data_IF_035777041871
#
_entry.id   IF_035777041871
#
_cell.length_a   1.000
_cell.length_b   1.000
_cell.length_c   1.000
_cell.angle_alpha   90.00
_cell.angle_beta   90.00
_cell.angle_gamma   90.00
#
_symmetry.space_group_name_H-M   'P 1'
#
loop_
_entity.id
_entity.type
_entity.pdbx_description
1 polymer ?
#
# COMPACT_ATOMS: atom_id res chain seq x y z
N UNK A 1 21.19 12.73 2.51
CA UNK A 1 20.71 11.36 3.52
C UNK A 1 21.04 12.13 4.88
N UNK A 2 21.86 12.78 5.16
CA UNK A 2 21.90 13.22 6.69
C UNK A 2 19.76 13.18 7.47
N UNK A 3 19.68 13.61 6.83
CA UNK A 3 17.68 13.98 7.15
C UNK A 3 16.78 12.81 7.29
N UNK A 4 18.03 11.73 7.21
CA UNK A 4 16.76 10.33 6.95
C UNK A 4 16.44 9.85 8.29
N UNK A 5 17.29 10.18 9.18
CA UNK A 5 17.01 9.60 10.82
C UNK A 5 15.86 10.94 11.44
N UNK A 6 15.80 11.93 10.88
CA UNK A 6 15.11 12.70 11.78
C UNK A 6 13.72 12.96 11.30
N UNK A 7 13.86 12.26 10.03
CA UNK A 7 12.22 12.36 9.38
C UNK A 7 11.89 11.11 9.71
N UNK A 8 12.52 9.72 10.08
CA UNK A 8 11.91 8.44 10.27
C UNK A 8 11.16 8.32 11.98
N UNK A 9 12.36 9.37 12.59
CA UNK A 9 11.43 10.10 13.90
C UNK A 9 10.69 10.43 14.07
N UNK A 10 10.51 11.77 13.23
CA UNK A 10 9.02 12.55 13.22
C UNK A 10 7.85 11.46 12.29
N UNK A 11 7.81 10.70 11.55
CA UNK A 11 7.06 9.59 10.77
C UNK A 11 6.86 9.02 12.54
N UNK A 12 7.44 8.34 12.99
CA UNK A 12 7.40 6.79 14.31
C UNK A 12 6.33 8.02 15.58
N UNK A 13 6.75 8.80 15.34
CA UNK A 13 5.94 9.98 16.44
C UNK A 13 4.83 10.17 16.37
N UNK A 14 4.61 10.45 14.77
CA UNK A 14 3.40 10.72 14.58
C UNK A 14 2.74 9.63 13.80
N UNK A 15 2.86 8.40 14.57
CA UNK A 15 2.45 7.04 13.65
C UNK A 15 1.95 6.65 12.16
N UNK A 16 2.63 7.25 11.15
CA UNK A 16 2.36 7.77 9.95
C UNK A 16 3.10 6.66 9.30
N UNK A 17 2.54 6.23 8.35
CA UNK A 17 3.33 5.09 7.02
C UNK A 17 4.17 5.72 6.68
N UNK A 18 5.19 4.28 6.35
CA UNK A 18 6.50 4.84 5.92
C UNK A 18 6.08 4.29 4.80
N UNK A 19 6.21 5.06 3.98
CA UNK A 19 6.16 4.69 2.40
C UNK A 19 7.25 3.40 1.79
N UNK A 20 6.60 2.24 1.25
CA UNK A 20 7.52 0.91 0.65
C UNK A 20 8.00 0.07 1.80
N UNK A 21 7.64 0.54 3.10
CA UNK A 21 7.37 -0.66 3.91
C UNK A 21 6.75 -1.13 4.40
N UNK A 22 6.86 -2.40 5.41
CA UNK A 22 5.85 -3.42 5.75
C UNK A 22 5.26 -3.79 4.45
N UNK A 23 4.64 -5.44 4.79
CA UNK A 23 3.80 -6.17 3.79
C UNK A 23 3.08 -6.86 4.63
N UNK A 24 2.00 -7.46 4.06
CA UNK A 24 0.61 -8.25 4.76
C UNK A 24 1.23 -9.85 4.65
N UNK A 25 2.50 -10.04 4.02
CA UNK A 25 3.39 -11.87 3.95
C UNK A 25 4.16 -11.57 4.49
N UNK A 26 5.26 -10.68 4.19
CA UNK A 26 6.64 -10.64 4.54
C UNK A 26 6.82 -10.14 5.64
N UNK A 27 7.73 -10.78 6.44
CA UNK A 27 8.82 -10.05 7.77
C UNK A 27 10.26 -9.96 7.59
N UNK A 28 10.11 -10.02 6.55
CA UNK A 28 11.60 -9.97 6.29
C UNK A 28 11.33 -8.98 4.70
N UNK A 29 12.87 -8.88 4.51
CA UNK A 29 13.10 -8.25 2.92
C UNK A 29 12.59 -8.46 2.15
N UNK A 30 11.51 -8.36 0.82
CA UNK A 30 10.66 -8.85 -0.35
C UNK A 30 11.71 -9.49 -0.81
N UNK A 31 11.73 -10.42 -1.30
CA UNK A 31 12.56 -11.44 -2.34
C UNK A 31 12.64 -10.41 -3.68
N UNK A 32 11.20 -9.87 -4.07
CA UNK A 32 11.09 -8.60 -5.55
C UNK A 32 11.97 -7.63 -5.33
N UNK A 33 12.03 -7.20 -3.64
CA UNK A 33 13.13 -5.88 -3.65
C UNK A 33 14.05 -5.93 -3.76
N UNK A 34 14.98 -7.25 -3.38
CA UNK A 34 16.24 -7.48 -3.66
C UNK A 34 16.66 -7.70 -5.17
N UNK A 35 16.06 -8.38 -5.89
CA UNK A 35 15.87 -8.44 -7.13
C UNK A 35 16.07 -6.77 -7.88
N UNK A 36 14.97 -5.90 -7.47
CA UNK A 36 14.78 -4.66 -7.84
C UNK A 36 16.14 -3.68 -7.45
N UNK A 37 16.93 -3.90 -6.74
CA UNK A 37 17.99 -3.20 -6.15
C UNK A 37 19.10 -3.57 -6.60
N UNK A 38 19.24 -5.15 -7.10
CA UNK A 38 20.31 -5.29 -8.09
C UNK A 38 19.75 -4.47 -9.46
N UNK A 39 18.88 -4.88 -9.67
CA UNK A 39 18.81 -4.07 -11.32
C UNK A 39 18.91 -2.30 -11.48
N UNK A 40 18.13 -1.52 -10.02
CA UNK A 40 18.65 -0.49 -9.76
C UNK A 40 20.16 -0.44 -9.97
N UNK A 41 21.08 -0.82 -9.39
CA UNK A 41 22.56 -0.93 -9.43
C UNK A 41 23.15 -1.27 -10.90
N UNK A 42 22.33 -1.99 -11.19
CA UNK A 42 23.18 -2.16 -12.82
C UNK A 42 22.46 -1.36 -13.72
N UNK A 43 21.23 -0.26 -13.58
CA UNK A 43 21.08 0.93 -14.26
C UNK A 43 22.06 2.09 -13.67
N UNK A 44 22.53 2.54 -12.56
CA UNK A 44 23.28 2.99 -11.81
C UNK A 44 24.95 2.76 -12.73
N UNK A 45 25.55 1.65 -13.41
CA UNK A 45 26.50 1.15 -14.32
C UNK A 45 26.40 1.94 -14.84
N UNK A 46 25.43 1.72 -15.90
CA UNK A 46 24.87 2.21 -17.36
C UNK A 46 24.90 3.61 -17.29
N UNK A 47 23.76 4.21 -16.53
CA UNK A 47 23.12 5.43 -16.72
C UNK A 47 23.65 6.74 -16.05
N UNK A 48 24.89 6.23 -14.98
CA UNK A 48 25.35 6.95 -14.17
C UNK A 48 24.69 6.87 -12.44
N UNK A 49 24.80 7.09 -11.30
CA UNK A 49 24.54 6.93 -10.11
C UNK A 49 23.56 7.79 -9.79
N UNK A 50 22.54 7.82 -8.85
CA UNK A 50 21.62 8.68 -7.99
C UNK A 50 21.67 8.76 -6.77
N UNK A 51 21.38 10.04 -6.16
CA UNK A 51 21.64 10.42 -5.42
C UNK A 51 20.35 9.97 -3.86
N UNK A 52 19.23 9.74 -4.48
CA UNK A 52 18.34 8.84 -4.31
C UNK A 52 18.28 7.91 -4.15
N UNK A 53 19.09 6.96 -4.47
CA UNK A 53 19.27 5.71 -3.90
C UNK A 53 20.06 5.53 -2.90
N UNK A 54 21.40 6.82 -2.65
CA UNK A 54 21.81 6.63 -1.27
C UNK A 54 21.09 6.95 -0.22
N UNK A 55 20.29 7.76 0.01
CA UNK A 55 18.95 8.27 0.81
C UNK A 55 17.73 6.95 1.24
N UNK A 56 17.70 5.80 0.15
CA UNK A 56 17.10 4.79 -0.05
C UNK A 56 17.40 3.50 0.96
N UNK A 57 18.99 3.54 0.53
CA UNK A 57 19.76 2.40 1.37
C UNK A 57 20.07 3.12 2.77
N UNK A 58 20.09 4.40 2.98
CA UNK A 58 19.92 5.03 4.46
C UNK A 58 19.35 4.49 5.19
N UNK A 59 18.17 4.89 4.55
CA UNK A 59 16.28 4.60 4.94
C UNK A 59 16.39 3.21 5.32
N UNK A 60 16.65 2.33 4.67
CA UNK A 60 16.28 0.78 5.02
C UNK A 60 17.12 0.27 5.95
N UNK A 61 18.49 0.96 5.84
CA UNK A 61 19.05 0.69 7.34
C UNK A 61 18.30 0.86 8.87
N UNK A 62 17.79 2.30 8.80
CA UNK A 62 17.18 3.08 9.67
C UNK A 62 16.12 2.38 10.33
N UNK A 63 15.32 1.89 9.45
CA UNK A 63 13.95 1.40 9.53
C UNK A 63 13.84 0.10 9.93
N UNK A 64 15.23 -0.55 9.55
CA UNK A 64 15.67 -2.39 9.62
C UNK A 64 16.08 -1.79 11.16
N UNK A 65 16.95 -1.17 11.87
CA UNK A 65 17.17 -0.82 13.22
C UNK A 65 15.90 -0.24 13.80
N UNK A 66 15.16 0.58 13.77
CA UNK A 66 14.18 0.70 14.27
C UNK A 66 12.62 0.17 14.75
N UNK A 67 12.27 -0.73 13.58
CA UNK A 67 11.36 -0.97 13.42
C UNK A 67 11.55 -2.53 12.56
N UNK A 68 12.59 -3.57 12.22
CA UNK A 68 12.96 -5.23 11.78
C UNK A 68 12.34 -5.98 13.11
N UNK A 69 12.33 -5.73 14.37
CA UNK A 69 11.86 -6.37 14.98
C UNK A 69 10.38 -6.40 15.04
N UNK A 70 9.96 -5.61 14.34
CA UNK A 70 8.11 -5.33 14.11
C UNK A 70 7.95 -5.99 12.49
N UNK A 71 8.57 -6.66 12.10
CA UNK A 71 8.51 -7.54 10.91
C UNK A 71 8.14 -6.49 9.49
N UNK A 72 9.02 -5.13 9.89
CA UNK A 72 9.21 -4.48 9.07
C UNK A 72 10.03 -4.00 8.45
N UNK A 73 10.18 -4.50 6.74
CA UNK A 73 11.34 -4.37 6.07
C UNK A 73 11.15 -3.94 4.92
N UNK A 74 11.34 -3.44 3.61
CA UNK A 74 11.31 -3.04 2.24
C UNK A 74 10.78 -3.66 1.25
N UNK A 75 9.43 -3.26 1.12
CA UNK A 75 8.73 -3.91 -0.35
C UNK A 75 8.99 -3.73 -1.63
N UNK A 76 8.48 -4.51 -2.67
CA UNK A 76 8.75 -4.28 -4.11
C UNK A 76 8.56 -2.67 -4.26
N UNK A 77 7.79 -1.96 -4.03
CA UNK A 77 7.74 -0.79 -4.16
C UNK A 77 8.63 0.38 -3.97
N UNK A 78 9.30 -0.03 -3.01
CA UNK A 78 10.48 0.49 -2.08
C UNK A 78 11.91 1.01 -3.87
N UNK A 79 12.06 -0.11 -4.28
CA UNK A 79 13.54 -0.23 -5.32
C UNK A 79 12.41 0.07 -6.44
N UNK A 80 11.32 -0.05 -6.60
CA UNK A 80 10.63 -0.09 -8.03
C UNK A 80 10.45 1.47 -8.79
N UNK A 81 10.53 2.22 -7.66
CA UNK A 81 10.74 3.85 -8.56
C UNK A 81 11.43 4.32 -8.61
N UNK A 82 13.03 4.12 -7.68
CA UNK A 82 14.14 4.52 -8.26
C UNK A 82 14.56 3.20 -9.79
N UNK A 83 14.42 2.71 -9.94
CA UNK A 83 13.96 1.83 -11.67
C UNK A 83 13.36 2.50 -12.17
N UNK A 84 12.34 2.80 -12.02
CA UNK A 84 11.39 3.67 -13.08
C UNK A 84 11.96 5.04 -13.39
N UNK A 85 11.76 5.84 -12.34
CA UNK A 85 12.62 7.22 -12.17
C UNK A 85 14.13 7.13 -13.51
N UNK A 86 14.83 6.15 -13.01
CA UNK A 86 16.36 6.25 -13.96
C UNK A 86 15.84 5.92 -15.51
N UNK A 87 14.78 4.83 -15.41
CA UNK A 87 14.71 4.34 -16.72
C UNK A 87 13.60 5.80 -17.56
N UNK A 88 13.50 7.14 -17.09
CA UNK A 88 12.88 7.94 -17.21
C UNK A 88 11.50 8.14 -17.46
N UNK A 89 11.09 7.26 -16.76
CA UNK A 89 9.02 6.97 -16.69
C UNK A 89 9.10 7.92 -15.88
N UNK A 90 7.67 9.00 -16.18
CA UNK A 90 6.72 10.26 -15.48
C UNK A 90 6.56 9.02 -14.22
N UNK A 91 6.55 9.62 -12.96
CA UNK A 91 5.71 9.10 -11.64
C UNK A 91 4.35 8.88 -11.70
N UNK A 92 3.71 9.35 -12.43
CA UNK A 92 2.28 9.39 -12.94
C UNK A 92 1.78 8.02 -13.66
N UNK A 93 2.79 7.09 -14.28
CA UNK A 93 2.92 6.24 -14.96
C UNK A 93 3.63 4.93 -14.41
N UNK A 94 3.98 5.34 -13.24
CA UNK A 94 4.12 4.25 -11.89
C UNK A 94 2.96 2.87 -11.99
N UNK A 95 2.36 2.51 -11.34
CA UNK A 95 1.27 2.27 -11.69
C UNK A 95 0.37 1.88 -13.05
N UNK A 96 0.15 2.26 -14.07
CA UNK A 96 0.23 1.88 -15.31
C UNK A 96 1.27 0.68 -15.64
N UNK A 97 2.46 0.86 -15.88
CA UNK A 97 3.29 -0.23 -16.14
C UNK A 97 3.57 -1.10 -14.56
N UNK A 98 3.31 -1.29 -13.72
CA UNK A 98 2.45 -2.15 -13.04
C UNK A 98 1.26 -3.21 -13.08
N UNK A 99 0.51 -2.19 -13.88
CA UNK A 99 -0.64 -3.11 -14.11
C UNK A 99 -0.26 -3.62 -15.92
N UNK A 100 0.63 -3.46 -16.24
CA UNK A 100 0.87 -4.40 -17.43
C UNK A 100 1.85 -5.41 -16.98
N UNK A 101 2.26 -5.60 -16.26
CA UNK A 101 3.20 -6.77 -15.54
C UNK A 101 1.63 -7.60 -14.73
N UNK A 102 1.11 -6.54 -14.19
CA UNK A 102 -0.21 -7.98 -13.33
C UNK A 102 -1.17 -7.94 -14.55
N UNK A 103 -1.50 -7.71 -15.60
CA UNK A 103 -2.57 -8.33 -16.27
C UNK A 103 -2.28 -9.99 -16.90
N UNK A 104 -1.53 -10.12 -16.69
CA UNK A 104 -1.35 -11.63 -17.03
C UNK A 104 -1.50 -12.37 -16.17
N UNK A 105 -1.34 -11.67 -14.51
CA UNK A 105 -1.21 -13.04 -13.63
C UNK A 105 -2.93 -12.23 -13.43
N UNK A 106 -3.97 -11.48 -13.37
CA UNK A 106 -5.27 -11.29 -13.35
C UNK A 106 -5.99 -12.50 -14.66
N UNK A 107 -5.10 -12.31 -15.80
CA UNK A 107 -6.09 -12.98 -16.83
C UNK A 107 -6.05 -13.98 -16.55
N UNK A 108 -4.60 -15.10 -16.08
CA UNK A 108 -4.22 -16.82 -15.28
C UNK A 108 -5.52 -16.86 -14.19
N UNK A 109 -5.43 -16.02 -13.57
CA UNK A 109 -6.51 -16.23 -12.45
C UNK A 109 -8.14 -16.53 -12.90
N UNK A 110 -8.26 -15.00 -13.42
CA UNK A 110 -9.60 -15.28 -14.47
C UNK A 110 -10.20 -16.67 -15.00
N UNK A 111 -9.09 -17.21 -16.03
CA UNK A 111 -8.80 -18.71 -16.51
C UNK A 111 -9.42 -19.40 -15.74
N UNK A 112 -8.50 -19.63 -14.54
CA UNK A 112 -8.94 -20.47 -13.47
C UNK A 112 -9.89 -20.70 -12.50
N UNK A 113 -10.49 -19.26 -12.47
CA UNK A 113 -12.38 -18.96 -11.79
C UNK A 113 -12.93 -19.47 -13.28
N UNK A 114 -12.54 -19.30 -14.29
CA UNK A 114 -13.88 -19.72 -15.01
C UNK A 114 -13.84 -21.18 -15.31
N UNK A 115 -13.03 -22.11 -15.19
CA UNK A 115 -12.88 -23.61 -14.90
C UNK A 115 -13.45 -24.04 -13.58
N UNK A 116 -13.55 -23.26 -12.89
CA UNK A 116 -14.36 -23.75 -11.41
C UNK A 116 -15.51 -23.01 -10.82
N UNK A 117 -15.95 -21.53 -11.86
CA UNK A 117 -16.75 -20.89 -11.35
C UNK A 117 -17.68 -20.85 -10.76
N UNK A 118 -17.73 -19.85 -9.59
CA UNK A 118 -18.54 -19.58 -8.28
C UNK A 118 -19.12 -17.83 -8.34
N UNK A 119 -20.06 -17.67 -8.55
CA UNK A 119 -20.63 -16.21 -8.35
C UNK A 119 -20.16 -15.35 -6.75
N UNK A 120 -19.19 -14.33 -6.89
CA UNK A 120 -19.19 -13.62 -5.61
C UNK A 120 -20.55 -12.78 -5.29
N UNK A 121 -21.18 -13.42 -4.15
CA UNK A 121 -22.12 -12.77 -3.49
C UNK A 121 -22.04 -12.43 -2.38
N UNK A 122 -21.03 -11.48 -1.49
CA UNK A 122 -21.02 -11.31 -0.18
C UNK A 122 -22.41 -11.20 0.22
N UNK A 123 -22.66 -11.54 1.63
CA UNK A 123 -23.70 -10.39 2.26
C UNK A 123 -23.18 -9.46 3.14
N UNK A 124 -24.05 -8.66 3.83
CA UNK A 124 -23.82 -7.75 4.75
C UNK A 124 -24.86 -7.52 5.97
N UNK A 125 -24.02 -7.35 7.28
CA UNK A 125 -24.53 -7.07 8.30
C UNK A 125 -25.36 -5.92 8.45
N UNK A 126 -26.55 -5.65 8.87
CA UNK A 126 -27.45 -4.57 8.80
C UNK A 126 -27.06 -4.00 10.26
N UNK A 127 -27.13 -3.27 10.64
CA UNK A 127 -27.33 -2.12 12.17
C UNK A 127 -27.60 -0.80 11.99
N UNK A 128 -28.07 -0.73 11.18
CA UNK A 128 -29.25 0.68 11.06
C UNK A 128 -30.72 0.05 11.95
N UNK A 129 -31.73 1.46 12.46
CA UNK A 129 -32.51 1.46 12.26
C UNK A 129 -33.68 0.92 11.49
N UNK A 130 -34.48 -0.06 11.92
CA UNK A 130 -35.54 -0.96 11.33
C UNK A 130 -36.74 -0.15 11.19
N UNK A 131 -37.64 -0.46 10.22
CA UNK A 131 -39.14 0.01 10.15
C UNK A 131 -39.30 1.86 10.83
N UNK A 132 -38.25 2.40 10.33
CA UNK A 132 -38.24 3.76 10.22
C UNK A 132 -39.89 4.44 9.63
N UNK A 133 -40.36 5.16 10.78
CA UNK A 133 -42.12 5.58 9.41
C UNK A 133 -41.29 6.43 8.60
N UNK A 134 -42.56 6.48 7.40
CA UNK A 134 -41.89 7.21 6.36
C UNK A 134 -42.69 9.09 6.58
N UNK A 135 -42.00 10.06 6.69
CA UNK A 135 -42.36 11.20 6.85
C UNK A 135 -42.32 12.30 5.82
N UNK A 136 -43.81 12.57 5.37
CA UNK A 136 -43.45 13.35 4.20
C UNK A 136 -42.50 14.94 4.30
N UNK A 137 -42.15 14.90 3.47
CA UNK A 137 -41.04 16.22 3.11
C UNK A 137 -41.44 17.76 3.73
N UNK A 138 -42.85 17.42 3.99
CA UNK A 138 -43.31 18.92 4.58
C UNK A 138 -43.30 19.26 6.26
N UNK A 139 -43.72 17.86 6.71
CA UNK A 139 -43.63 17.33 7.66
C UNK A 139 -42.47 16.93 8.30
N UNK A 140 -40.90 16.83 7.73
CA UNK A 140 -39.84 16.63 8.27
C UNK A 140 -39.13 17.96 9.39
N UNK A 141 -39.03 17.82 10.30
CA UNK A 141 -38.63 18.99 11.33
C UNK A 141 -37.23 19.76 10.70
N UNK A 142 -36.59 19.10 10.36
CA UNK A 142 -35.35 19.71 9.70
C UNK A 142 -33.98 19.62 11.02
N UNK A 143 -34.72 18.41 12.07
CA UNK A 143 -33.31 17.68 12.87
C UNK A 143 -32.90 16.52 11.99
N UNK A 144 -31.33 16.57 12.18
CA UNK A 144 -30.70 15.29 11.80
C UNK A 144 -30.61 14.17 13.14
N UNK A 145 -31.54 13.23 13.37
CA UNK A 145 -30.83 12.56 14.38
C UNK A 145 -29.90 11.81 13.65
N UNK A 146 -28.50 12.16 15.00
CA UNK A 146 -27.59 11.12 14.99
C UNK A 146 -27.65 10.34 15.12
N UNK A 147 -26.99 8.98 14.02
CA UNK A 147 -27.11 7.37 14.64
C UNK A 147 -26.72 7.03 15.39
N UNK A 148 -27.62 6.66 16.30
CA UNK A 148 -27.11 5.30 17.16
C UNK A 148 -25.86 4.55 16.63
N UNK A 149 -24.89 4.84 16.55
CA UNK A 149 -23.86 3.73 16.27
C UNK A 149 -24.00 2.67 17.46
N UNK A 150 -24.48 1.31 17.07
CA UNK A 150 -24.56 -0.19 18.34
C UNK A 150 -22.68 -0.18 18.52
N UNK A 151 -22.34 0.03 19.32
CA UNK A 151 -20.91 -0.81 20.23
C UNK A 151 -20.72 -1.62 19.50
N UNK A 152 -19.36 -1.52 18.50
CA UNK A 152 -18.95 -2.66 17.74
C UNK A 152 -18.59 -3.93 18.91
N UNK A 153 -19.39 -4.75 19.35
CA UNK A 153 -18.67 -6.11 20.06
C UNK A 153 -17.90 -7.01 19.08
N UNK A 154 -16.68 -6.34 19.55
CA UNK A 154 -15.09 -7.31 19.00
C UNK A 154 -15.42 -8.64 19.26
N UNK A 155 -15.49 -10.05 18.01
CA UNK A 155 -15.31 -11.01 18.53
C UNK A 155 -13.92 -11.32 18.58
#
# INVERSE_FOLDING_TARGET
VENVQPYLETCLERKSKIMGFGHRVYKVKDPRAIILQELAEQLFEKFGHDHYYDIAIAMEKAVEEKLGHKGIYPNVDFYSGLVYRKLGIPTDLFTPVFAIARVAGWLAHWKEQLEANRIFRPTQVYTGGHSAPYIPIDERDGRVDEPSVPELVAK
#
